data_IF_346143767568
#
_entry.id   IF_346143767568
#
_cell.length_a   1.000
_cell.length_b   1.000
_cell.length_c   1.000
_cell.angle_alpha   90.00
_cell.angle_beta   90.00
_cell.angle_gamma   90.00
#
_symmetry.space_group_name_H-M   'P 1'
#
loop_
_entity.id
_entity.type
_entity.pdbx_description
1 polymer ?
#
# COMPACT_ATOMS: atom_id res chain seq x y z
N UNK A 1 8.12 11.51 -1.87
CA UNK A 1 8.54 10.12 -2.71
C UNK A 1 7.87 8.65 -2.40
N UNK A 2 7.20 8.30 -3.44
CA UNK A 2 7.14 7.14 -3.28
C UNK A 2 7.85 6.24 -3.82
N UNK A 3 8.73 5.23 -3.23
CA UNK A 3 9.41 3.76 -3.78
C UNK A 3 8.71 2.25 -3.91
N UNK A 4 8.05 2.33 -4.78
CA UNK A 4 7.10 1.10 -4.84
C UNK A 4 7.80 -0.18 -5.85
N UNK A 5 7.65 -1.59 -4.94
CA UNK A 5 8.74 -2.67 -5.23
C UNK A 5 7.39 -3.62 -6.07
N UNK A 6 7.49 -3.76 -7.41
CA UNK A 6 6.14 -4.94 -7.55
C UNK A 6 7.46 -5.85 -8.09
N UNK A 7 7.24 -7.60 -7.69
CA UNK A 7 8.21 -8.20 -8.30
C UNK A 7 9.62 -7.82 -8.36
N UNK A 8 10.00 -7.85 -9.38
CA UNK A 8 11.47 -7.28 -9.80
C UNK A 8 11.77 -5.94 -10.40
N UNK A 9 10.56 -5.16 -10.40
CA UNK A 9 10.59 -4.11 -10.81
C UNK A 9 10.61 -2.94 -9.59
N UNK A 10 11.33 -1.79 -9.91
CA UNK A 10 11.21 -1.13 -8.29
C UNK A 10 10.66 0.52 -9.49
N UNK A 11 10.08 1.14 -8.86
CA UNK A 11 9.48 2.32 -9.87
C UNK A 11 9.49 3.32 -8.52
N UNK A 12 10.32 4.83 -8.96
CA UNK A 12 9.51 5.42 -7.88
C UNK A 12 8.49 6.79 -8.60
N UNK A 13 7.69 7.44 -7.48
CA UNK A 13 6.76 8.44 -7.89
C UNK A 13 6.71 9.27 -7.00
N UNK A 14 6.23 10.55 -7.42
CA UNK A 14 6.20 11.90 -6.59
C UNK A 14 4.70 11.09 -5.25
N UNK A 15 5.41 11.44 -4.04
CA UNK A 15 4.06 11.53 -3.29
C UNK A 15 2.34 12.27 -3.55
N UNK A 16 1.71 12.01 -3.36
CA UNK A 16 0.28 12.50 -3.10
C UNK A 16 -0.45 12.45 -1.73
N UNK A 17 -0.82 13.01 -1.09
CA UNK A 17 -1.20 13.12 0.00
C UNK A 17 -2.92 12.82 -0.32
N UNK A 18 -3.67 12.37 0.36
CA UNK A 18 -5.10 11.77 0.46
C UNK A 18 -5.55 10.87 -1.01
N UNK A 19 -4.55 10.25 -1.49
CA UNK A 19 -4.66 9.08 -2.28
C UNK A 19 -4.01 7.78 -1.74
N UNK A 20 -4.94 6.23 -2.32
CA UNK A 20 -4.50 5.30 -1.90
C UNK A 20 -2.85 4.89 -2.54
N UNK A 21 -2.23 3.77 -1.64
CA UNK A 21 -0.94 3.12 -2.48
C UNK A 21 -1.76 2.62 -3.79
N UNK A 22 -2.33 2.09 -3.91
CA UNK A 22 -2.57 1.52 -4.98
C UNK A 22 -3.32 2.30 -6.27
N UNK A 23 -4.45 4.04 -5.76
CA UNK A 23 -4.72 4.72 -6.52
C UNK A 23 -3.17 5.63 -7.53
N UNK A 24 -1.78 5.78 -6.41
CA UNK A 24 -0.83 6.17 -7.11
C UNK A 24 -0.01 4.88 -7.73
N UNK A 25 0.05 3.93 -7.62
CA UNK A 25 0.49 2.93 -8.57
C UNK A 25 0.05 2.73 -10.06
N UNK A 26 -1.51 2.91 -10.30
CA UNK A 26 -1.92 3.00 -11.09
C UNK A 26 -2.35 4.36 -12.12
N UNK A 27 -2.20 5.19 -11.27
CA UNK A 27 -2.06 6.65 -12.16
C UNK A 27 -0.44 6.94 -12.92
N UNK A 28 0.65 6.12 -12.19
CA UNK A 28 1.74 6.17 -12.71
C UNK A 28 1.92 4.95 -13.40
N UNK A 29 1.15 4.15 -13.86
CA UNK A 29 1.10 2.79 -14.80
C UNK A 29 2.07 1.74 -14.16
N UNK A 30 1.92 1.81 -12.82
CA UNK A 30 2.32 0.79 -12.03
C UNK A 30 1.52 -0.48 -11.82
N UNK A 31 1.77 -1.72 -12.45
CA UNK A 31 0.73 -3.07 -12.23
C UNK A 31 0.95 -3.42 -10.64
N UNK A 32 0.24 -2.55 -9.64
CA UNK A 32 0.04 -3.11 -8.14
C UNK A 32 -0.48 -4.65 -7.94
N UNK A 33 -1.09 -5.41 -8.58
CA UNK A 33 -1.95 -6.27 -8.74
C UNK A 33 -3.07 -5.80 -7.73
N UNK A 34 -4.35 -5.76 -8.23
CA UNK A 34 -5.69 -5.39 -7.67
C UNK A 34 -6.83 -5.80 -8.21
N UNK A 35 -7.68 -6.60 -7.48
CA UNK A 35 -8.94 -6.94 -8.29
C UNK A 35 -10.39 -6.16 -7.64
N UNK A 36 -10.19 -6.31 -6.05
CA UNK A 36 -11.51 -5.78 -5.30
C UNK A 36 -11.78 -4.44 -5.07
N UNK A 37 -10.56 -3.54 -4.84
CA UNK A 37 -10.67 -2.29 -4.39
C UNK A 37 -11.26 -1.87 -3.05
N UNK A 38 -12.26 -3.14 -2.89
CA UNK A 38 -12.80 -2.76 -1.22
C UNK A 38 -12.27 -3.86 -0.34
N UNK A 39 -11.04 -3.68 -0.18
CA UNK A 39 -10.19 -4.49 0.96
C UNK A 39 -10.35 -5.96 1.09
N UNK A 40 -11.20 -6.56 0.51
CA UNK A 40 -11.61 -7.83 0.54
C UNK A 40 -10.96 -8.78 0.10
N UNK A 41 -9.87 -8.33 -1.29
CA UNK A 41 -9.43 -9.61 -2.19
C UNK A 41 -7.79 -9.96 -1.60
N UNK A 42 -7.15 -9.06 -0.91
CA UNK A 42 -5.87 -8.94 0.11
C UNK A 42 -4.31 -8.71 -1.81
N UNK A 43 -4.86 -8.78 -2.93
CA UNK A 43 -4.61 -9.13 -3.91
C UNK A 43 -3.56 -8.03 -3.50
N UNK A 44 -3.82 -6.85 -3.43
CA UNK A 44 -3.22 -5.70 -3.30
C UNK A 44 -2.45 -5.05 -2.11
N UNK A 45 -2.73 -6.25 -1.29
CA UNK A 45 -1.79 -6.64 0.40
C UNK A 45 -0.20 -5.88 -0.31
N UNK A 46 0.63 -5.03 0.65
CA UNK A 46 1.71 -4.75 0.86
C UNK A 46 2.66 -4.40 1.91
N UNK A 47 3.82 -4.26 1.90
CA UNK A 47 4.77 -4.35 2.83
C UNK A 47 5.40 -2.57 2.85
N UNK A 48 4.88 -2.00 4.01
CA UNK A 48 5.55 -0.70 4.19
C UNK A 48 6.45 -0.69 4.92
N UNK A 49 7.99 -0.95 4.67
CA UNK A 49 9.35 -1.32 4.78
C UNK A 49 9.63 0.44 5.49
N UNK A 50 9.21 1.65 4.94
CA UNK A 50 9.61 2.57 5.37
C UNK A 50 8.53 3.89 5.41
N UNK A 51 7.95 4.46 6.28
CA UNK A 51 6.98 5.92 5.88
C UNK A 51 5.88 5.13 7.18
N UNK A 52 5.90 4.40 7.12
CA UNK A 52 4.32 3.72 8.05
C UNK A 52 3.66 4.88 8.58
N UNK A 53 4.14 5.85 9.66
CA UNK A 53 3.81 6.71 10.48
C UNK A 53 3.38 7.95 9.40
N UNK A 54 3.65 7.63 8.01
CA UNK A 54 3.07 8.78 7.03
C UNK A 54 1.68 8.56 6.58
N UNK A 55 1.28 7.49 6.77
CA UNK A 55 0.19 6.41 6.36
C UNK A 55 -1.31 7.04 7.32
N UNK A 56 -2.12 7.15 6.97
CA UNK A 56 -3.59 7.01 8.02
C UNK A 56 -3.73 5.66 8.14
N UNK A 57 -3.99 5.90 9.65
CA UNK A 57 -4.38 4.32 10.22
C UNK A 57 -5.12 3.31 9.60
N UNK A 58 -5.27 2.23 9.88
CA UNK A 58 -5.69 0.87 9.23
C UNK A 58 -7.14 1.26 9.26
N UNK A 59 -7.90 1.01 7.67
CA UNK A 59 -9.06 1.16 8.07
C UNK A 59 -9.86 -0.09 8.40
N UNK A 60 -11.36 -0.14 8.87
CA UNK A 60 -12.33 -1.18 9.50
C UNK A 60 -12.37 -2.70 8.27
N UNK A 61 -11.82 -2.44 7.06
CA UNK A 61 -11.68 -3.24 6.33
C UNK A 61 -10.30 -3.85 6.23
N UNK A 62 -9.53 -3.41 6.29
CA UNK A 62 -7.66 -3.59 6.54
C UNK A 62 -7.67 -4.99 7.55
N UNK A 63 -8.68 -4.15 9.15
CA UNK A 63 -8.79 -4.98 10.11
C UNK A 63 -9.65 -6.07 10.15
N UNK A 64 -10.63 -5.92 9.36
CA UNK A 64 -11.47 -7.20 8.76
C UNK A 64 -9.94 -8.43 7.95
N UNK A 65 -9.55 -8.19 6.94
CA UNK A 65 -8.98 -8.98 6.34
C UNK A 65 -7.24 -9.00 6.43
N UNK A 66 -6.35 -8.07 7.29
CA UNK A 66 -5.51 -8.62 8.03
C UNK A 66 -5.35 -8.99 9.61
N UNK A 67 -4.69 -9.62 9.50
CA UNK A 67 -3.93 -10.40 11.02
C UNK A 67 -3.37 -8.98 12.19
N UNK A 68 -3.68 -8.96 12.92
CA UNK A 68 -3.35 -7.58 14.01
C UNK A 68 -1.33 -7.49 14.03
N UNK A 69 -1.08 -8.75 13.91
CA UNK A 69 0.27 -8.98 13.93
C UNK A 69 1.02 -8.51 12.06
N UNK A 70 -0.35 -9.00 11.28
CA UNK A 70 0.47 -8.27 10.26
C UNK A 70 0.81 -6.71 10.28
N UNK A 71 -0.57 -6.22 10.39
CA UNK A 71 -0.27 -4.69 10.60
C UNK A 71 0.57 -4.13 11.66
N UNK A 72 0.66 -4.65 12.50
CA UNK A 72 1.84 -4.31 13.22
C UNK A 72 3.54 -4.32 12.56
N UNK A 73 3.45 -5.34 11.82
CA UNK A 73 4.79 -5.46 11.14
C UNK A 73 4.91 -4.25 9.86
N UNK A 74 3.55 -3.95 9.99
CA UNK A 74 3.53 -3.01 8.49
C UNK A 74 2.94 -3.24 7.48
N UNK A 75 2.67 -4.65 6.92
CA UNK A 75 1.65 -4.70 5.94
C UNK A 75 0.10 -3.98 6.15
N UNK A 76 -0.04 -3.67 5.01
CA UNK A 76 -1.33 -2.99 4.53
C UNK A 76 -2.26 -3.23 3.55
N UNK A 77 -3.33 -2.93 3.30
CA UNK A 77 -4.07 -3.20 1.77
C UNK A 77 -3.55 -2.23 0.69
N UNK A 78 -2.83 -1.85 -0.14
CA UNK A 78 -2.47 -0.94 -1.14
C UNK A 78 -3.90 0.27 -1.27
N UNK A 79 -5.73 -0.70 -1.84
CA UNK A 79 -6.17 -0.25 -2.07
C UNK A 79 -6.97 1.17 -0.84
N UNK A 80 -6.55 0.30 0.26
CA UNK A 80 -7.04 1.23 1.30
C UNK A 80 -6.04 2.09 2.35
N UNK A 81 -4.78 1.73 1.99
CA UNK A 81 -3.60 2.42 2.47
C UNK A 81 -3.40 3.95 1.89
N UNK A 82 -4.07 5.07 2.72
CA UNK A 82 -4.18 6.14 2.44
C UNK A 82 -2.90 6.93 2.40
N UNK A 83 -2.18 8.02 2.16
CA UNK A 83 -0.97 8.35 2.15
C UNK A 83 -1.45 10.18 2.98
N UNK A 84 -1.21 9.98 3.91
CA UNK A 84 -1.40 11.72 5.41
C UNK A 84 -0.60 12.40 5.06
N UNK A 85 0.55 12.02 4.76
CA UNK A 85 2.09 12.90 4.89
C UNK A 85 2.80 12.89 3.53
N UNK A 86 3.63 13.96 3.76
CA UNK A 86 4.64 13.86 2.56
C UNK A 86 5.95 13.22 3.26
N UNK A 87 6.70 12.50 2.23
CA UNK A 87 7.75 12.01 2.41
C UNK A 87 8.61 11.12 1.72
N UNK A 88 9.46 10.52 2.15
CA UNK A 88 9.53 9.13 1.55
C UNK A 88 8.50 8.03 1.92
N UNK A 89 8.49 6.83 1.44
CA UNK A 89 7.40 5.75 1.33
C UNK A 89 8.43 4.92 0.75
N UNK A 90 8.68 3.74 1.02
CA UNK A 90 8.86 2.19 0.67
C UNK A 90 7.87 1.63 0.83
N UNK A 91 7.92 0.76 0.04
CA UNK A 91 6.26 -0.28 0.15
C UNK A 91 6.81 -1.22 -1.00
N UNK A 92 6.45 -2.24 -0.51
CA UNK A 92 6.71 -3.33 -1.53
C UNK A 92 5.45 -4.45 -1.94
N UNK A 93 5.11 -4.43 -2.34
CA UNK A 93 3.78 -5.91 -3.19
C UNK A 93 3.94 -6.57 -2.66
N UNK A 94 3.25 -7.60 -1.69
CA UNK A 94 3.67 -8.76 -1.19
C UNK A 94 2.00 -9.45 -1.17
N UNK A 95 1.11 -9.76 -1.89
CA UNK A 95 -0.05 -10.45 -2.03
C UNK A 95 0.06 -11.50 -1.06
N UNK A 96 -0.52 -12.09 -0.46
CA UNK A 96 -0.69 -14.09 0.00
C UNK A 96 -0.49 -15.20 -1.13
N UNK A 97 -0.77 -14.30 -2.52
CA UNK A 97 -0.76 -15.71 -3.33
C UNK A 97 0.26 -15.08 -4.97
#
# INVERSE_FOLDING_TARGET
MVEMKVKSVVRTVESEKGITLLDLALKNGIDWGFSCTRGTCARCRCYISEGLDRMAKPTDEELDRLEPEELEEGFRLGCQAIIKEDGFIRVENIPYF
#
